data_IF_583580314109
#
_entry.id   IF_583580314109
#
_cell.length_a   1.000
_cell.length_b   1.000
_cell.length_c   1.000
_cell.angle_alpha   90.00
_cell.angle_beta   90.00
_cell.angle_gamma   90.00
#
_symmetry.space_group_name_H-M   'P 1'
#
loop_
_entity.id
_entity.type
_entity.pdbx_description
1 polymer ?
#
# COMPACT_ATOMS: atom_id res chain seq x y z
N UNK A 1 20.85 18.90 8.77
CA UNK A 1 19.83 18.69 8.97
C UNK A 1 19.38 20.25 9.59
N UNK A 2 17.99 20.79 8.53
CA UNK A 2 17.58 21.76 8.78
C UNK A 2 17.46 22.23 10.18
N UNK A 3 16.66 22.95 11.00
CA UNK A 3 16.14 23.49 12.46
C UNK A 3 14.72 22.88 12.43
N UNK A 4 14.05 23.08 11.22
CA UNK A 4 13.21 22.70 10.93
C UNK A 4 12.54 20.92 10.67
N UNK A 5 13.87 20.64 10.26
CA UNK A 5 13.61 18.83 10.00
C UNK A 5 13.57 18.03 11.63
N UNK A 6 14.25 18.93 12.39
CA UNK A 6 13.92 18.77 13.90
C UNK A 6 12.66 18.56 14.41
N UNK A 7 12.03 19.86 14.10
CA UNK A 7 10.47 19.92 14.90
C UNK A 7 9.99 18.96 14.18
N UNK A 8 9.61 19.12 13.05
CA UNK A 8 8.86 17.82 12.10
C UNK A 8 8.94 16.46 12.64
N UNK A 9 10.30 16.05 13.16
CA UNK A 9 11.01 14.78 13.72
C UNK A 9 10.08 14.58 14.92
N UNK A 10 10.74 15.37 15.91
CA UNK A 10 9.84 15.72 17.43
C UNK A 10 8.15 15.13 17.01
N UNK A 11 7.76 16.54 16.05
CA UNK A 11 6.19 16.19 15.98
C UNK A 11 5.93 14.87 15.97
N UNK A 12 6.27 14.00 15.03
CA UNK A 12 6.22 12.62 14.34
C UNK A 12 6.57 11.78 15.54
N UNK A 13 7.80 11.75 16.64
CA UNK A 13 7.81 11.03 17.97
C UNK A 13 6.71 11.36 18.56
N UNK A 14 6.17 13.07 19.02
CA UNK A 14 5.17 13.04 19.59
C UNK A 14 3.85 12.26 19.39
N UNK A 15 3.38 12.16 17.78
CA UNK A 15 2.27 11.78 17.86
C UNK A 15 2.51 10.19 17.61
N UNK A 16 3.58 9.47 17.43
CA UNK A 16 3.53 8.18 17.76
C UNK A 16 3.75 7.72 19.06
N UNK A 17 4.25 8.42 19.95
CA UNK A 17 3.89 8.46 21.73
C UNK A 17 3.04 8.60 21.93
N UNK A 18 1.79 9.07 21.60
CA UNK A 18 0.16 9.52 22.28
C UNK A 18 -0.11 8.21 21.11
N UNK A 19 0.08 7.32 20.04
CA UNK A 19 -0.92 6.90 19.29
C UNK A 19 -0.47 5.14 20.08
N UNK A 20 0.93 4.80 20.49
CA UNK A 20 0.95 3.78 21.31
C UNK A 20 0.46 3.92 22.81
N UNK A 21 0.58 5.00 23.62
CA UNK A 21 -0.22 5.49 24.36
C UNK A 21 -1.69 4.89 24.45
N UNK A 22 -2.20 5.50 23.56
CA UNK A 22 -3.55 5.23 23.23
C UNK A 22 -3.98 3.72 22.71
N UNK A 23 -3.17 3.11 22.29
CA UNK A 23 -3.22 1.81 22.17
C UNK A 23 -2.83 1.21 23.42
N UNK A 24 -2.36 0.89 24.20
CA UNK A 24 -2.06 0.32 25.02
C UNK A 24 -3.13 0.59 26.12
N UNK A 25 -3.54 1.73 26.44
CA UNK A 25 -4.34 2.12 27.33
C UNK A 25 -6.00 1.43 26.59
N UNK A 26 -5.95 1.27 25.42
CA UNK A 26 -7.29 0.45 24.91
C UNK A 26 -7.61 -0.71 25.03
N UNK A 27 -5.94 -1.44 25.14
CA UNK A 27 -5.44 -2.98 24.95
C UNK A 27 -6.09 -3.29 26.51
N UNK A 28 -5.63 -2.44 27.47
CA UNK A 28 -5.28 -2.56 29.10
C UNK A 28 -7.17 -2.73 29.29
N UNK A 29 -7.56 -1.64 28.77
CA UNK A 29 -9.08 -1.51 28.97
C UNK A 29 -10.00 -2.33 28.53
N UNK A 30 -9.45 -2.97 27.19
CA UNK A 30 -10.44 -4.56 27.03
C UNK A 30 -10.44 -5.54 27.84
N UNK A 31 -9.25 -5.80 28.75
CA UNK A 31 -8.98 -7.09 30.33
C UNK A 31 -10.39 -7.76 30.10
N UNK A 32 -10.82 -8.78 30.17
CA UNK A 32 -11.66 -9.78 30.01
C UNK A 32 -12.57 -9.70 28.86
N UNK A 33 -12.55 -8.82 27.84
CA UNK A 33 -13.39 -8.62 26.82
C UNK A 33 -12.94 -10.11 25.87
N UNK A 34 -13.47 -10.99 25.67
CA UNK A 34 -13.24 -12.21 24.68
C UNK A 34 -13.68 -11.59 23.29
N UNK A 35 -12.77 -11.73 22.36
CA UNK A 35 -13.53 -11.30 21.08
C UNK A 35 -14.62 -12.27 20.52
N UNK A 36 -15.42 -12.37 19.94
CA UNK A 36 -16.90 -13.49 19.20
C UNK A 36 -16.09 -13.88 18.37
N UNK A 37 -16.33 -15.30 17.88
CA UNK A 37 -15.81 -15.95 16.86
C UNK A 37 -15.83 -15.18 15.45
N UNK A 38 -17.29 -14.52 15.32
CA UNK A 38 -17.35 -13.56 14.29
C UNK A 38 -16.11 -12.48 13.79
N UNK A 39 -15.84 -12.25 15.18
CA UNK A 39 -14.71 -10.83 14.86
C UNK A 39 -13.38 -11.39 14.28
N UNK A 40 -13.15 -12.95 15.04
CA UNK A 40 -11.82 -13.36 14.07
C UNK A 40 -12.12 -13.64 12.69
N UNK A 41 -13.40 -13.66 12.32
CA UNK A 41 -13.14 -14.79 10.86
C UNK A 41 -13.67 -13.40 10.29
N UNK A 42 -13.93 -11.88 10.88
CA UNK A 42 -13.74 -10.96 9.90
C UNK A 42 -12.24 -10.27 9.56
N UNK A 43 -11.53 -10.87 11.00
CA UNK A 43 -10.28 -10.11 10.60
C UNK A 43 -9.54 -11.38 9.51
N UNK A 44 -9.96 -12.48 9.44
CA UNK A 44 -9.40 -13.29 8.41
C UNK A 44 -9.80 -12.92 7.59
N UNK A 45 -10.53 -12.78 7.12
CA UNK A 45 -11.78 -12.70 5.78
C UNK A 45 -10.74 -11.04 5.19
N UNK A 46 -10.72 -9.84 6.30
CA UNK A 46 -9.90 -8.67 5.58
C UNK A 46 -8.32 -8.93 5.62
N UNK A 47 -7.82 -10.03 5.83
CA UNK A 47 -6.61 -9.86 5.70
C UNK A 47 -6.44 -10.88 4.48
N UNK A 48 -7.05 -12.11 4.24
CA UNK A 48 -7.01 -12.50 3.25
C UNK A 48 -7.49 -11.84 1.71
N UNK A 49 -8.50 -10.75 2.23
CA UNK A 49 -8.94 -10.08 1.03
C UNK A 49 -7.75 -9.42 0.60
N UNK A 50 -6.94 -8.19 1.76
CA UNK A 50 -5.75 -7.36 1.90
C UNK A 50 -4.35 -8.25 0.84
N UNK A 51 -4.44 -9.21 1.48
CA UNK A 51 -3.27 -10.03 0.62
C UNK A 51 -3.54 -10.50 -0.43
N UNK A 52 -4.70 -10.81 -0.81
CA UNK A 52 -5.33 -11.48 -2.71
C UNK A 52 -4.83 -10.35 -3.30
N UNK A 53 -5.41 -9.05 -2.90
CA UNK A 53 -4.89 -7.74 -4.02
C UNK A 53 -3.47 -7.53 -4.00
N UNK A 54 -3.00 -7.60 -2.60
CA UNK A 54 -1.42 -7.43 -2.62
C UNK A 54 -0.59 -7.98 -3.64
N UNK A 55 -0.97 -9.30 -3.37
CA UNK A 55 -0.26 -10.70 -3.97
C UNK A 55 -0.61 -10.54 -5.45
N UNK A 56 -1.79 -10.26 -5.69
CA UNK A 56 -2.60 -10.44 -7.16
C UNK A 56 -2.05 -9.44 -7.79
N UNK A 57 -2.19 -8.26 -7.51
CA UNK A 57 -1.34 -7.33 -8.34
C UNK A 57 0.23 -7.57 -8.70
N UNK A 58 0.82 -7.82 -7.61
CA UNK A 58 2.40 -7.78 -7.68
C UNK A 58 2.43 -9.26 -8.90
N UNK A 59 1.66 -9.91 -8.58
CA UNK A 59 1.79 -11.18 -9.57
C UNK A 59 1.37 -10.92 -11.13
N UNK A 60 0.30 -10.23 -11.19
CA UNK A 60 0.04 -9.48 -12.74
C UNK A 60 0.93 -8.37 -13.17
N UNK A 61 1.57 -8.13 -12.24
CA UNK A 61 2.64 -6.87 -12.71
C UNK A 61 3.62 -7.59 -13.90
N UNK A 62 4.39 -8.91 -12.74
CA UNK A 62 5.60 -9.98 -13.62
C UNK A 62 4.69 -10.75 -14.36
N UNK A 63 3.44 -10.87 -14.25
CA UNK A 63 3.28 -11.43 -15.95
C UNK A 63 2.71 -10.73 -16.99
N UNK A 64 2.74 -9.41 -16.87
CA UNK A 64 2.65 -8.29 -17.76
C UNK A 64 3.87 -8.58 -17.93
N UNK A 65 4.65 -7.55 -17.85
CA UNK A 65 5.67 -7.80 -17.63
C UNK A 65 6.41 -8.78 -18.71
N UNK A 66 6.27 -10.03 -18.57
CA UNK A 66 6.37 -11.07 -19.21
C UNK A 66 5.74 -11.29 -20.44
N UNK A 67 4.65 -10.87 -20.33
CA UNK A 67 3.83 -10.77 -21.73
C UNK A 67 4.02 -9.69 -22.69
N UNK A 68 4.68 -8.81 -22.30
CA UNK A 68 5.48 -7.60 -23.37
C UNK A 68 3.66 -7.01 -23.57
N UNK A 69 2.96 -6.80 -22.48
CA UNK A 69 1.98 -5.68 -22.10
C UNK A 69 1.94 -4.57 -21.53
N UNK A 70 3.23 -4.57 -20.89
CA UNK A 70 3.76 -2.88 -20.02
C UNK A 70 4.82 -2.48 -20.63
N UNK A 71 5.10 -2.93 -22.27
CA UNK A 71 5.21 -2.11 -22.87
C UNK A 71 4.86 -0.51 -23.78
N UNK A 72 6.03 0.53 -24.23
CA UNK A 72 5.42 1.73 -24.56
C UNK A 72 4.85 1.53 -25.85
N UNK A 73 3.62 2.03 -25.89
CA UNK A 73 3.10 2.36 -27.23
C UNK A 73 4.10 2.94 -28.40
N UNK A 74 4.90 1.52 -29.03
CA UNK A 74 5.14 2.26 -30.53
C UNK A 74 4.48 3.30 -31.32
N UNK A 75 5.30 4.86 -30.78
CA UNK A 75 4.73 5.91 -32.04
C UNK A 75 5.38 5.10 -33.13
N UNK A 76 4.01 5.06 -34.21
CA UNK A 76 4.60 4.58 -35.78
C UNK A 76 4.40 6.08 -36.25
N UNK A 77 6.02 7.00 -36.27
CA UNK A 77 6.17 7.80 -37.10
C UNK A 77 5.71 7.58 -38.80
N UNK A 78 4.60 7.60 -39.17
CA UNK A 78 4.04 7.71 -40.50
C UNK A 78 4.81 8.27 -41.55
N UNK A 79 5.52 7.79 -42.31
CA UNK A 79 6.61 7.89 -43.49
C UNK A 79 5.55 8.35 -44.57
N UNK A 80 5.32 9.62 -44.46
CA UNK A 80 4.61 10.13 -45.07
C UNK A 80 5.26 11.06 -46.21
N UNK A 81 6.55 10.67 -46.70
CA UNK A 81 7.36 11.76 -47.42
C UNK A 81 8.62 11.55 -48.01
N UNK A 82 7.84 10.30 -48.86
CA UNK A 82 8.66 10.23 -50.26
C UNK A 82 7.79 9.60 -51.10
N UNK A 83 6.63 10.48 -51.35
CA UNK A 83 6.02 10.33 -52.84
C UNK A 83 5.75 11.94 -53.30
N UNK A 84 6.69 12.57 -53.39
CA UNK A 84 7.14 13.96 -53.86
C UNK A 84 8.31 14.34 -54.18
N UNK A 85 8.92 13.80 -55.77
CA UNK A 85 10.06 14.21 -56.56
C UNK A 85 10.49 13.25 -57.63
#
# INVERSE_FOLDING_TARGET
MSRWSYVLLAGMVALLIVSVVMATLGWNASDGTDVPPIGYAAMAAGILFSLLFGVGLMALAFYSSRAGYDERAKVIVRERDKTSE
#
